data_IF_309601404209
#
_entry.id   IF_309601404209
#
_cell.length_a   1.000
_cell.length_b   1.000
_cell.length_c   1.000
_cell.angle_alpha   90.00
_cell.angle_beta   90.00
_cell.angle_gamma   90.00
#
_symmetry.space_group_name_H-M   'P 1'
#
loop_
_entity.id
_entity.type
_entity.pdbx_description
1 polymer ?
#
# COMPACT_ATOMS: atom_id res chain seq x y z
N UNK A 1 -13.68 17.13 -23.91
CA UNK A 1 -14.63 17.08 -22.75
C UNK A 1 -13.69 16.00 -21.58
N UNK A 2 -13.02 16.14 -20.38
CA UNK A 2 -12.43 15.04 -19.96
C UNK A 2 -13.49 15.55 -18.36
N UNK A 3 -13.84 14.26 -17.92
CA UNK A 3 -14.75 13.60 -17.15
C UNK A 3 -14.44 14.07 -15.78
N UNK A 4 -15.01 14.90 -15.34
CA UNK A 4 -15.19 15.30 -13.71
C UNK A 4 -14.81 13.84 -12.72
N UNK A 5 -13.42 14.62 -11.98
CA UNK A 5 -12.92 13.72 -11.12
C UNK A 5 -13.81 13.83 -9.63
N UNK A 6 -14.79 13.45 -9.66
CA UNK A 6 -15.81 13.44 -8.59
C UNK A 6 -14.51 12.30 -7.14
N UNK A 7 -14.59 13.42 -6.37
CA UNK A 7 -14.07 13.35 -5.01
C UNK A 7 -14.87 12.29 -4.37
N UNK A 8 -14.74 11.09 -4.44
CA UNK A 8 -15.79 9.93 -3.69
C UNK A 8 -15.36 10.16 -2.61
N UNK A 9 -16.30 10.25 -1.49
CA UNK A 9 -15.79 10.64 -0.23
C UNK A 9 -15.17 9.03 0.18
N UNK A 10 -14.20 8.93 0.54
CA UNK A 10 -13.53 7.28 0.90
C UNK A 10 -11.94 8.21 1.25
N UNK A 11 -11.63 8.57 1.43
CA UNK A 11 -10.18 9.04 2.14
C UNK A 11 -9.71 7.79 2.94
N UNK A 12 -8.29 7.09 2.18
CA UNK A 12 -7.65 5.93 2.79
C UNK A 12 -7.00 6.31 3.74
N UNK A 13 -6.80 5.57 4.99
CA UNK A 13 -6.01 6.02 5.83
C UNK A 13 -4.61 6.00 5.35
N UNK A 14 -3.59 6.82 5.60
CA UNK A 14 -1.92 6.62 4.98
C UNK A 14 -1.03 6.15 6.05
N UNK A 15 -0.01 5.53 5.82
CA UNK A 15 1.19 5.55 6.67
C UNK A 15 2.16 5.57 6.07
N UNK A 16 3.62 6.36 6.34
CA UNK A 16 4.36 6.58 5.73
C UNK A 16 5.07 4.80 6.70
N UNK A 17 6.51 4.15 6.07
CA UNK A 17 6.75 3.22 6.12
C UNK A 17 8.68 3.54 5.75
N UNK A 18 9.52 3.31 6.06
CA UNK A 18 10.99 2.88 6.46
C UNK A 18 11.42 1.75 5.56
N UNK A 19 11.67 2.00 4.33
CA UNK A 19 12.66 0.56 3.81
C UNK A 19 13.71 0.35 3.34
N UNK A 20 14.70 -0.57 3.07
CA UNK A 20 16.36 -0.67 2.64
C UNK A 20 16.20 0.73 1.24
N UNK A 21 14.93 0.41 0.40
CA UNK A 21 14.33 0.73 -0.47
C UNK A 21 14.21 2.54 -0.69
N UNK A 22 13.65 2.54 0.31
CA UNK A 22 13.49 4.22 0.66
C UNK A 22 12.32 4.66 1.46
N UNK A 23 11.75 5.07 1.36
CA UNK A 23 10.15 5.31 2.24
C UNK A 23 9.22 5.25 1.38
N UNK A 24 8.08 4.06 2.13
CA UNK A 24 7.06 3.43 1.18
C UNK A 24 5.98 4.20 1.81
N UNK A 25 4.72 4.86 1.08
CA UNK A 25 3.65 5.11 1.61
C UNK A 25 2.27 3.98 1.54
N UNK A 26 2.14 3.47 2.24
CA UNK A 26 0.79 2.46 2.52
C UNK A 26 -0.50 3.33 2.79
N UNK A 27 -1.52 3.05 1.83
CA UNK A 27 -2.62 3.38 2.15
C UNK A 27 -3.76 1.98 2.24
N UNK A 28 -4.66 2.28 3.16
CA UNK A 28 -5.44 1.58 3.70
C UNK A 28 -7.12 1.94 3.97
N UNK A 29 -8.46 1.31 3.41
CA UNK A 29 -9.47 1.68 3.40
C UNK A 29 -10.40 0.31 3.44
N UNK A 30 -11.22 0.60 4.48
CA UNK A 30 -12.36 -0.35 5.42
C UNK A 30 -11.24 -2.08 5.51
N UNK A 31 -10.07 -1.98 5.85
CA UNK A 31 -9.64 -2.95 6.59
C UNK A 31 -8.82 -3.66 5.68
N UNK A 32 -8.19 -2.78 4.37
CA UNK A 32 -7.76 -3.81 3.48
C UNK A 32 -6.60 -2.77 2.49
N UNK A 33 -5.48 -3.26 2.67
CA UNK A 33 -4.41 -2.34 1.61
C UNK A 33 -4.92 -2.02 0.24
N UNK A 34 -4.81 -0.78 -0.03
CA UNK A 34 -5.39 -0.43 -0.95
C UNK A 34 -4.10 0.47 -2.63
N UNK A 35 -3.20 0.52 -1.99
CA UNK A 35 -1.78 1.12 -2.80
C UNK A 35 -0.65 0.99 -1.84
N UNK A 36 0.27 0.57 -2.23
CA UNK A 36 1.79 1.25 -1.78
C UNK A 36 2.18 1.74 -2.94
N UNK A 37 2.83 2.94 -2.35
CA UNK A 37 3.88 4.36 -3.34
C UNK A 37 5.24 4.33 -2.70
N UNK A 38 6.09 4.00 -3.89
CA UNK A 38 7.53 4.77 -3.40
C UNK A 38 7.69 6.23 -3.82
N UNK A 39 8.32 6.77 -2.92
CA UNK A 39 8.44 8.14 -3.02
C UNK A 39 9.10 8.57 -4.34
N UNK A 40 8.67 9.84 -5.08
CA UNK A 40 9.44 9.88 -6.55
C UNK A 40 8.73 9.43 -7.85
N UNK A 41 7.52 8.08 -7.81
CA UNK A 41 6.98 7.46 -8.58
C UNK A 41 6.11 8.48 -8.96
N UNK A 42 6.33 8.51 -10.73
CA UNK A 42 5.34 8.42 -11.65
C UNK A 42 4.28 8.59 -12.07
N UNK A 43 3.90 7.80 -10.81
CA UNK A 43 1.63 7.39 -10.60
C UNK A 43 1.48 7.80 -9.22
N UNK A 44 2.57 8.26 -8.35
CA UNK A 44 2.09 8.33 -7.36
C UNK A 44 0.58 8.59 -6.65
N UNK A 45 -0.16 7.77 -5.70
CA UNK A 45 -0.98 8.52 -5.43
C UNK A 45 -2.19 7.86 -6.54
N UNK A 46 -1.71 7.62 -7.87
CA UNK A 46 -3.03 7.30 -8.39
C UNK A 46 -3.59 5.48 -8.34
N UNK A 47 -4.62 4.95 -8.53
CA UNK A 47 -6.11 6.13 -8.42
C UNK A 47 -6.40 6.71 -7.51
N UNK A 48 -6.31 6.68 -6.26
CA UNK A 48 -6.95 6.78 -4.76
C UNK A 48 -6.43 8.53 -4.84
N UNK A 49 -5.86 9.00 -4.96
CA UNK A 49 -5.87 10.76 -4.92
C UNK A 49 -4.81 11.01 -3.86
N UNK A 50 -3.88 10.23 -3.19
CA UNK A 50 -3.10 10.51 -2.66
C UNK A 50 -2.03 11.81 -2.42
N UNK A 51 -1.42 12.86 -2.38
CA UNK A 51 -0.90 13.73 -2.12
C UNK A 51 0.57 13.02 -1.89
N UNK A 52 2.05 13.64 -2.35
CA UNK A 52 2.94 13.02 -2.65
C UNK A 52 3.49 14.40 -0.95
N UNK A 53 3.13 15.05 -1.38
CA UNK A 53 3.59 15.95 -0.19
C UNK A 53 3.10 15.90 1.12
N UNK A 54 1.51 15.09 1.23
CA UNK A 54 0.80 15.03 2.82
C UNK A 54 1.50 13.53 2.98
N UNK A 55 1.60 12.63 1.88
CA UNK A 55 2.59 11.16 2.30
C UNK A 55 4.01 11.27 2.82
N UNK A 56 5.04 12.06 2.36
CA UNK A 56 6.37 12.42 3.00
C UNK A 56 6.27 13.05 4.27
N UNK A 57 4.88 13.78 4.76
CA UNK A 57 4.51 14.79 6.18
C UNK A 57 4.39 13.68 7.14
N UNK A 58 3.85 12.01 6.58
CA UNK A 58 3.37 11.73 7.45
C UNK A 58 4.54 10.92 8.51
N UNK A 59 3.99 10.50 10.12
CA UNK A 59 5.22 10.11 10.55
C UNK A 59 5.40 8.55 10.11
N UNK A 60 6.32 8.42 10.10
CA UNK A 60 7.01 6.41 10.25
C UNK A 60 6.40 5.67 10.99
N UNK A 61 5.19 4.81 10.70
CA UNK A 61 4.95 3.61 11.47
C UNK A 61 6.48 3.54 11.90
N UNK A 62 6.64 3.15 13.52
CA UNK A 62 7.17 2.32 14.30
C UNK A 62 7.04 0.72 13.87
N UNK A 63 8.07 0.20 13.89
CA UNK A 63 7.76 -1.29 14.07
C UNK A 63 7.54 -2.08 15.11
N UNK A 64 7.25 -1.16 16.53
CA UNK A 64 6.85 -1.20 17.73
C UNK A 64 6.10 -0.19 17.76
N UNK A 65 4.62 -0.93 18.11
CA UNK A 65 3.45 0.08 18.46
C UNK A 65 3.85 0.99 18.92
N UNK A 66 4.06 2.45 18.72
CA UNK A 66 3.88 3.46 19.79
C UNK A 66 2.41 3.74 19.85
N UNK A 67 1.91 4.12 21.03
CA UNK A 67 0.98 4.69 21.92
C UNK A 67 0.74 6.04 21.46
N UNK A 68 0.23 6.69 20.96
CA UNK A 68 -0.46 8.26 20.91
C UNK A 68 0.09 8.99 19.52
N UNK A 69 -0.95 8.80 19.09
CA UNK A 69 -1.30 10.56 18.31
C UNK A 69 -2.44 10.66 17.21
N UNK A 70 -2.85 11.33 17.93
CA UNK A 70 -4.86 11.19 17.20
C UNK A 70 -4.99 11.83 15.95
N UNK A 71 -5.64 10.80 15.50
CA UNK A 71 -5.74 11.11 13.58
C UNK A 71 -7.05 10.86 13.65
N UNK A 72 -7.65 12.26 13.17
CA UNK A 72 -9.25 12.31 13.48
C UNK A 72 -9.40 11.93 12.04
N UNK A 73 -10.54 10.54 12.08
CA UNK A 73 -11.24 9.70 11.44
C UNK A 73 -10.53 8.34 10.92
N UNK A 74 -9.21 7.67 11.56
CA UNK A 74 -8.93 6.51 11.23
C UNK A 74 -9.34 5.48 11.84
N UNK A 75 -9.99 4.70 10.59
CA UNK A 75 -10.53 3.34 11.41
C UNK A 75 -9.96 2.09 12.03
N UNK A 76 -10.26 1.63 13.56
CA UNK A 76 -9.34 0.75 14.25
C UNK A 76 -9.05 -0.15 12.95
N UNK A 77 -9.35 -1.04 12.22
CA UNK A 77 -9.35 -1.55 11.11
C UNK A 77 -8.19 -1.51 9.88
N UNK A 78 -8.39 -0.06 9.43
CA UNK A 78 -7.36 0.36 8.57
C UNK A 78 -6.04 0.69 9.62
N UNK A 79 -5.77 1.00 10.15
CA UNK A 79 -4.50 0.76 11.29
C UNK A 79 -4.03 -0.57 11.32
N UNK A 80 -5.05 -1.44 11.71
CA UNK A 80 -4.35 -3.00 11.79
C UNK A 80 -3.78 -3.80 10.42
N UNK A 81 -4.31 -3.12 9.12
CA UNK A 81 -4.37 -3.29 7.99
C UNK A 81 -2.68 -3.08 7.79
N UNK A 82 -2.58 -1.65 8.16
CA UNK A 82 -0.93 -1.15 7.16
C UNK A 82 -0.34 -1.56 8.58
N UNK A 83 -0.60 -1.88 9.60
CA UNK A 83 0.65 -2.43 10.53
C UNK A 83 0.95 -3.90 10.21
N UNK A 84 -0.31 -4.78 9.82
CA UNK A 84 -0.01 -5.70 9.08
C UNK A 84 0.88 -5.52 8.08
N UNK A 85 0.39 -4.81 7.33
CA UNK A 85 1.36 -4.31 6.19
C UNK A 85 2.65 -4.59 6.16
N UNK A 86 3.06 -3.34 7.25
CA UNK A 86 4.47 -2.78 7.82
C UNK A 86 5.39 -3.97 8.17
N UNK A 87 4.52 -4.93 9.14
CA UNK A 87 5.26 -6.06 9.79
C UNK A 87 5.51 -7.15 8.81
N UNK A 88 4.44 -7.50 7.61
CA UNK A 88 5.24 -8.35 6.32
C UNK A 88 6.11 -7.62 5.76
N UNK A 89 6.14 -5.74 5.42
CA UNK A 89 7.28 -5.90 4.93
C UNK A 89 8.53 -5.94 5.38
N UNK A 90 8.75 -5.73 6.71
CA UNK A 90 9.48 -6.28 7.67
C UNK A 90 9.89 -7.12 7.69
N UNK A 91 9.45 -8.53 7.19
CA UNK A 91 10.24 -9.79 7.30
C UNK A 91 10.36 -10.10 5.76
N UNK A 92 9.74 -9.42 5.11
CA UNK A 92 10.29 -9.58 3.41
C UNK A 92 11.75 -9.32 3.50
N UNK A 93 12.01 -7.82 3.59
CA UNK A 93 13.49 -7.27 3.32
C UNK A 93 14.37 -7.77 4.57
N UNK A 94 13.73 -8.53 5.68
CA UNK A 94 14.72 -9.36 6.50
C UNK A 94 15.34 -10.95 5.80
N UNK A 95 14.25 -11.30 4.65
CA UNK A 95 14.54 -12.16 4.25
C UNK A 95 13.74 -13.69 4.23
N UNK A 96 12.83 -13.29 5.30
CA UNK A 96 12.03 -14.34 6.05
C UNK A 96 10.55 -14.71 4.76
N UNK A 97 10.60 -14.51 3.39
CA UNK A 97 9.56 -14.65 2.58
C UNK A 97 8.16 -15.21 3.50
N UNK A 98 7.80 -14.19 4.19
CA UNK A 98 6.61 -14.18 4.51
C UNK A 98 5.23 -14.38 3.53
N UNK A 99 4.20 -15.16 3.53
CA UNK A 99 3.47 -15.60 2.57
C UNK A 99 2.79 -14.28 2.24
N UNK A 100 2.02 -14.01 1.62
CA UNK A 100 1.42 -12.97 0.98
C UNK A 100 -0.10 -13.09 1.38
N UNK A 101 -0.65 -14.23 1.69
CA UNK A 101 -2.05 -15.00 1.92
C UNK A 101 -2.72 -13.83 3.29
N UNK A 102 -1.92 -13.47 4.09
CA UNK A 102 -1.86 -12.26 5.35
C UNK A 102 -2.17 -11.30 5.04
N UNK A 103 -1.76 -10.92 3.80
CA UNK A 103 -2.38 -9.39 3.52
C UNK A 103 -3.93 -9.60 2.94
N UNK A 104 -4.96 -8.65 2.99
CA UNK A 104 -6.12 -7.99 2.45
C UNK A 104 -5.77 -7.10 1.34
N UNK A 105 -5.31 -7.26 0.79
CA UNK A 105 -5.18 -6.66 -0.46
C UNK A 105 -6.45 -6.49 -1.03
N UNK A 106 -7.13 -5.04 -1.32
CA UNK A 106 -8.42 -4.83 -2.33
C UNK A 106 -7.67 -3.76 -3.38
N UNK A 107 -6.60 -3.81 -4.39
CA UNK A 107 -6.49 -2.97 -5.06
C UNK A 107 -7.24 -2.77 -6.41
N UNK A 108 -7.53 -1.56 -6.35
CA UNK A 108 -8.64 -1.00 -7.93
C UNK A 108 -8.35 -0.89 -8.61
N UNK A 109 -8.62 -1.59 -9.78
CA UNK A 109 -8.38 -1.62 -11.30
C UNK A 109 -9.07 -2.33 -11.98
N UNK A 110 -8.46 -1.90 -13.47
CA UNK A 110 -9.27 -2.62 -15.14
C UNK A 110 -9.58 -4.04 -14.47
N UNK A 111 -10.56 -5.18 -15.26
CA UNK A 111 -10.46 -6.23 -15.15
C UNK A 111 -8.86 -6.95 -15.83
N UNK A 112 -8.51 -5.97 -16.86
CA UNK A 112 -6.93 -6.46 -17.32
C UNK A 112 -6.07 -6.53 -16.23
N UNK A 113 -5.82 -4.96 -16.26
CA UNK A 113 -5.16 -5.10 -14.50
C UNK A 113 -5.06 -6.12 -13.50
N UNK A 114 -6.52 -7.02 -13.03
CA UNK A 114 -6.27 -7.54 -12.07
C UNK A 114 -6.39 -9.23 -12.66
N UNK A 115 -6.13 -9.37 -13.62
CA UNK A 115 -5.33 -10.49 -14.17
C UNK A 115 -3.90 -10.59 -14.40
N UNK A 116 -3.55 -9.50 -14.79
CA UNK A 116 -2.18 -9.08 -14.89
C UNK A 116 -1.56 -9.64 -13.35
N UNK A 117 -2.24 -8.56 -12.36
CA UNK A 117 -1.79 -9.15 -10.88
C UNK A 117 -1.88 -10.93 -10.29
N UNK A 118 -3.34 -11.32 -10.93
CA UNK A 118 -3.18 -12.58 -10.59
C UNK A 118 -2.18 -13.31 -11.31
N UNK A 119 -1.49 -13.36 -12.32
CA UNK A 119 -0.48 -13.33 -13.13
C UNK A 119 0.62 -13.22 -12.18
N UNK A 120 1.32 -11.80 -11.86
CA UNK A 120 2.00 -12.10 -11.19
C UNK A 120 2.40 -12.52 -9.47
N UNK A 121 0.86 -12.33 -9.10
CA UNK A 121 0.83 -13.57 -7.65
C UNK A 121 1.56 -14.52 -8.13
N UNK A 122 1.58 -15.49 -9.26
CA UNK A 122 2.05 -16.94 -9.24
C UNK A 122 3.82 -16.90 -9.99
N UNK A 123 4.37 -15.76 -9.74
CA UNK A 123 5.55 -15.62 -9.71
C UNK A 123 6.19 -15.72 -8.54
N UNK A 124 7.12 -17.14 -8.32
CA UNK A 124 7.81 -17.54 -7.03
C UNK A 124 8.83 -16.56 -6.51
N UNK A 125 9.19 -16.56 -4.98
CA UNK A 125 9.98 -15.50 -4.82
C UNK A 125 11.44 -15.61 -5.56
N UNK A 126 12.47 -14.76 -5.51
CA UNK A 126 13.44 -15.36 -6.44
C UNK A 126 13.40 -15.81 -8.12
N UNK A 127 12.01 -15.63 -8.89
CA UNK A 127 12.06 -15.86 -10.08
C UNK A 127 11.70 -14.57 -10.83
N UNK A 128 11.95 -14.80 -12.04
CA UNK A 128 11.47 -13.76 -12.71
C UNK A 128 10.23 -14.10 -14.10
N UNK A 129 9.66 -13.39 -14.81
CA UNK A 129 8.72 -13.95 -15.85
C UNK A 129 9.22 -12.79 -16.95
N UNK A 130 8.78 -13.07 -18.23
CA UNK A 130 8.53 -12.19 -19.72
C UNK A 130 7.61 -11.88 -19.67
N UNK A 131 8.11 -10.81 -20.13
CA UNK A 131 6.15 -9.93 -20.38
C UNK A 131 5.42 -10.16 -21.64
N UNK A 132 5.87 -11.71 -21.98
CA UNK A 132 5.37 -12.35 -23.49
C UNK A 132 4.56 -13.16 -23.63
N UNK A 133 3.87 -13.57 -22.04
CA UNK A 133 3.85 -15.06 -22.31
C UNK A 133 1.79 -15.30 -21.63
#
# INVERSE_FOLDING_TARGET
MPTEITPSSSDPTLAAFDSPIGHLTLAAHGGALVGVWARGQRFFGCPVGVDEAVAASLEILPSRGGSGGESRGVTGEDAAALTAAASWLEQYFAGENPSPARLHMTPEGTLFQKRVWEAMARIPYGHTRTYSQ
#
